data_IF_842494694718
#
_entry.id   IF_842494694718
#
_cell.length_a   1.000
_cell.length_b   1.000
_cell.length_c   1.000
_cell.angle_alpha   90.00
_cell.angle_beta   90.00
_cell.angle_gamma   90.00
#
_symmetry.space_group_name_H-M   'P 1'
#
loop_
_entity.id
_entity.type
_entity.pdbx_description
1 polymer ?
#
# COMPACT_ATOMS: atom_id res chain seq x y z
N UNK A 1 22.35 -4.05 -13.96
CA UNK A 1 20.50 -3.64 -13.62
C UNK A 1 20.55 -3.98 -12.33
N UNK A 2 19.85 -2.80 -11.32
CA UNK A 2 19.69 -3.01 -10.11
C UNK A 2 18.48 -4.11 -10.36
N UNK A 3 18.31 -4.83 -9.42
CA UNK A 3 17.10 -6.34 -9.26
C UNK A 3 16.69 -5.87 -7.97
N UNK A 4 15.32 -5.95 -7.96
CA UNK A 4 14.38 -6.11 -6.79
C UNK A 4 14.25 -7.69 -6.84
N UNK A 5 13.62 -8.26 -5.52
CA UNK A 5 12.88 -9.80 -5.40
C UNK A 5 11.39 -8.99 -5.80
N UNK A 6 10.85 -8.14 -5.14
CA UNK A 6 9.15 -7.98 -5.33
C UNK A 6 9.44 -5.92 -5.79
N UNK A 7 8.84 -5.42 -6.69
CA UNK A 7 8.03 -4.24 -7.09
C UNK A 7 6.86 -3.96 -6.69
N UNK A 8 6.36 -2.97 -6.03
CA UNK A 8 5.29 -2.57 -5.35
C UNK A 8 5.41 -1.30 -6.61
N UNK A 9 3.98 -1.31 -6.97
CA UNK A 9 3.00 0.19 -7.22
C UNK A 9 2.59 0.64 -6.78
N UNK A 10 2.21 1.83 -6.24
CA UNK A 10 1.36 2.57 -5.82
C UNK A 10 1.49 2.64 -4.10
N UNK A 11 1.55 4.05 -3.65
CA UNK A 11 2.09 4.39 -2.24
C UNK A 11 0.64 4.41 -1.03
N UNK A 12 -0.58 3.82 -2.08
CA UNK A 12 -1.54 3.46 -0.78
C UNK A 12 -1.68 2.47 0.20
N UNK A 13 -2.71 2.57 0.83
CA UNK A 13 -2.41 1.47 2.28
C UNK A 13 -2.31 -0.24 1.82
N UNK A 14 -2.86 -0.62 0.77
CA UNK A 14 -2.62 -1.66 0.39
C UNK A 14 -0.79 -1.58 -0.16
N UNK A 15 -0.44 -1.00 -0.81
CA UNK A 15 0.94 -0.66 -1.21
C UNK A 15 2.20 -1.16 0.18
N UNK A 16 1.21 0.19 0.84
CA UNK A 16 2.42 0.01 2.10
C UNK A 16 2.49 -1.29 3.02
N UNK A 17 1.20 -1.69 2.82
CA UNK A 17 1.43 -3.30 3.61
C UNK A 17 2.50 -4.12 2.96
N UNK A 18 1.95 -4.16 1.22
CA UNK A 18 2.42 -4.99 0.97
C UNK A 18 4.15 -4.74 0.75
N UNK A 19 4.44 -3.38 0.46
CA UNK A 19 5.64 -3.16 0.87
C UNK A 19 6.26 -3.46 1.96
N UNK A 20 6.16 -3.23 3.41
CA UNK A 20 6.16 -3.96 4.40
C UNK A 20 6.40 -5.25 4.84
N UNK A 21 5.66 -5.58 4.49
CA UNK A 21 5.15 -7.27 4.59
C UNK A 21 6.11 -7.95 3.19
N UNK A 22 6.59 -7.44 2.18
CA UNK A 22 7.99 -7.89 1.71
C UNK A 22 9.14 -7.76 2.05
N UNK A 23 9.55 -6.74 2.57
CA UNK A 23 10.61 -6.17 3.46
C UNK A 23 11.07 -7.22 4.72
N UNK A 24 10.01 -7.29 5.05
CA UNK A 24 9.88 -8.17 6.43
C UNK A 24 10.19 -9.45 6.39
N UNK A 25 9.83 -9.78 5.44
CA UNK A 25 10.53 -11.59 4.83
C UNK A 25 11.56 -11.56 4.19
N UNK A 26 12.46 -10.29 4.23
CA UNK A 26 14.09 -10.00 3.48
C UNK A 26 14.24 -10.08 2.18
N UNK A 27 13.31 -9.89 1.77
CA UNK A 27 12.88 -9.28 0.08
C UNK A 27 13.19 -7.68 -0.34
N UNK A 28 14.29 -7.85 -1.07
CA UNK A 28 14.92 -6.88 -1.47
C UNK A 28 13.68 -5.91 -2.73
N UNK A 29 13.03 -5.07 -1.75
CA UNK A 29 11.86 -4.42 -2.10
C UNK A 29 11.68 -2.77 -2.52
N UNK A 30 11.17 -3.10 -3.81
CA UNK A 30 11.24 -1.53 -4.27
C UNK A 30 9.50 -0.99 -4.45
N UNK A 31 9.28 0.35 -3.69
CA UNK A 31 8.21 0.51 -3.97
C UNK A 31 8.19 1.91 -4.14
N UNK A 32 7.32 1.73 -5.37
CA UNK A 32 7.21 2.94 -6.47
C UNK A 32 5.69 3.66 -6.72
N UNK A 33 6.21 4.89 -6.02
CA UNK A 33 4.56 5.96 -5.80
C UNK A 33 4.81 7.42 -6.95
N UNK A 34 3.91 7.41 -7.52
CA UNK A 34 4.14 9.20 -7.81
C UNK A 34 4.63 10.40 -7.32
N UNK A 35 4.61 10.33 -5.77
CA UNK A 35 5.09 11.06 -5.13
C UNK A 35 4.83 10.47 -4.09
N UNK A 36 6.17 10.79 -3.03
CA UNK A 36 6.45 10.27 -1.72
C UNK A 36 5.64 10.72 -0.91
N UNK A 37 5.55 12.04 -0.71
CA UNK A 37 4.87 13.13 0.03
C UNK A 37 3.30 12.45 0.08
N UNK A 38 2.58 11.48 -0.46
CA UNK A 38 0.92 10.87 -1.10
C UNK A 38 1.39 9.36 -0.04
N UNK A 39 2.66 9.12 0.42
CA UNK A 39 2.08 7.82 1.03
C UNK A 39 1.85 7.61 2.44
N UNK A 40 0.32 6.34 2.00
CA UNK A 40 -0.49 6.95 3.16
C UNK A 40 -1.47 7.70 3.41
N UNK A 41 -1.98 8.44 1.94
CA UNK A 41 -2.93 9.50 2.18
C UNK A 41 -4.13 8.84 2.20
N UNK A 42 -5.09 9.61 3.22
CA UNK A 42 -6.14 9.45 2.94
C UNK A 42 -7.02 9.79 2.02
N UNK A 43 -7.48 9.00 1.08
CA UNK A 43 -8.43 10.17 -0.13
C UNK A 43 -9.97 9.76 0.67
N UNK A 44 -10.53 9.08 1.47
CA UNK A 44 -11.63 8.72 1.55
C UNK A 44 -11.88 9.29 3.34
N UNK A 45 -12.74 8.83 3.64
CA UNK A 45 -12.93 9.38 5.30
C UNK A 45 -11.86 9.05 6.16
N UNK A 46 -11.88 10.05 7.08
CA UNK A 46 -10.61 9.81 8.06
C UNK A 46 -10.98 8.75 8.95
N UNK A 47 -10.97 7.54 8.78
CA UNK A 47 -11.58 6.51 9.64
C UNK A 47 -10.54 4.71 9.01
N UNK A 48 -10.15 4.38 9.83
CA UNK A 48 -9.66 3.23 9.84
C UNK A 48 -10.82 2.39 10.66
N UNK A 49 -11.19 0.82 10.03
CA UNK A 49 -11.92 0.08 10.37
C UNK A 49 -13.40 0.37 10.35
N UNK A 50 -13.97 -0.45 11.17
CA UNK A 50 -15.84 -0.43 10.71
C UNK A 50 -15.96 -2.09 10.42
N UNK A 51 -16.78 -2.54 9.52
CA UNK A 51 -17.65 -3.66 9.57
C UNK A 51 -16.92 -3.70 7.95
N UNK A 52 -16.36 -4.85 7.56
CA UNK A 52 -15.38 -5.23 6.63
C UNK A 52 -14.05 -4.88 6.72
N UNK A 53 -13.59 -4.15 6.87
CA UNK A 53 -12.36 -3.05 6.84
C UNK A 53 -11.77 -3.19 8.15
N UNK A 54 -12.43 -3.20 9.12
CA UNK A 54 -11.97 -3.83 10.68
C UNK A 54 -11.63 -5.01 10.79
N UNK A 55 -12.19 -5.87 10.02
CA UNK A 55 -11.89 -7.15 10.44
C UNK A 55 -10.22 -7.69 9.77
N UNK A 56 -10.47 -6.89 8.29
CA UNK A 56 -9.48 -7.05 7.21
C UNK A 56 -8.08 -6.60 8.08
N UNK A 57 -8.42 -4.97 8.82
CA UNK A 57 -6.62 -4.57 9.08
C UNK A 57 -6.58 -5.58 10.52
N UNK A 58 -7.92 -6.45 11.48
CA UNK A 58 -7.15 -7.36 12.40
C UNK A 58 -6.61 -8.53 12.19
N UNK A 59 -6.87 -8.67 11.05
CA UNK A 59 -5.97 -9.88 10.21
C UNK A 59 -4.40 -9.94 9.60
N UNK A 60 -4.45 -8.30 8.90
CA UNK A 60 -3.32 -7.98 8.89
C UNK A 60 -2.15 -7.47 10.08
N UNK A 61 -2.81 -7.02 10.70
CA UNK A 61 -2.23 -7.02 11.85
C UNK A 61 -1.98 -7.92 12.92
N UNK A 62 -2.13 -8.84 12.86
CA UNK A 62 -1.62 -10.75 13.42
C UNK A 62 -0.69 -11.15 12.49
N UNK A 63 -0.38 -10.46 11.47
CA UNK A 63 0.74 -10.80 10.70
C UNK A 63 1.73 -9.71 10.64
N UNK A 64 1.60 -8.58 11.50
CA UNK A 64 2.69 -7.63 11.79
C UNK A 64 2.21 -6.62 10.93
N UNK A 65 1.15 -6.20 10.45
CA UNK A 65 1.44 -5.21 9.53
C UNK A 65 1.21 -3.34 10.29
N UNK A 66 1.15 -2.27 9.13
CA UNK A 66 1.50 -1.80 9.69
C UNK A 66 0.48 -0.48 9.82
N UNK A 67 -0.66 -1.03 9.11
CA UNK A 67 -1.70 0.23 9.05
C UNK A 67 -2.30 -0.18 10.62
N UNK A 68 -2.22 -1.39 11.09
CA UNK A 68 -3.12 -1.34 12.71
C UNK A 68 -2.41 -0.24 13.51
N UNK A 69 -1.11 -0.90 13.61
CA UNK A 69 0.22 0.34 14.59
C UNK A 69 -0.02 2.02 13.98
N UNK A 70 -0.21 2.33 12.95
CA UNK A 70 -0.19 3.64 12.40
C UNK A 70 -1.69 4.49 12.94
N UNK A 71 -2.66 3.58 12.33
CA UNK A 71 -4.15 3.74 13.00
C UNK A 71 -4.09 4.57 14.54
N UNK A 72 -3.29 3.70 15.20
CA UNK A 72 -3.05 3.80 17.01
C UNK A 72 -2.59 5.07 17.45
N UNK A 73 -1.56 5.24 16.48
CA UNK A 73 -0.57 6.66 16.49
C UNK A 73 -1.01 7.58 16.27
N UNK A 74 -2.04 7.73 15.19
CA UNK A 74 -2.79 8.78 14.47
C UNK A 74 -4.32 9.51 15.18
N UNK A 75 -4.74 8.12 16.05
CA UNK A 75 -6.29 7.79 16.15
C UNK A 75 -6.27 9.11 16.96
N UNK A 76 -8.21 9.74 16.76
CA UNK A 76 -8.44 10.65 17.69
C UNK A 76 -9.48 10.30 18.43
N UNK A 77 -10.40 9.15 17.80
CA UNK A 77 -11.57 8.84 18.61
C UNK A 77 -11.98 6.95 18.19
N UNK A 78 -11.50 6.61 19.09
CA UNK A 78 -12.23 4.95 19.48
C UNK A 78 -13.54 4.47 19.28
N UNK A 79 -14.24 3.48 18.73
CA UNK A 79 -14.97 3.04 18.96
C UNK A 79 -15.29 1.75 18.38
N UNK A 80 -16.32 0.81 19.05
CA UNK A 80 -16.26 -0.66 18.38
C UNK A 80 -18.02 -0.26 18.12
N UNK A 81 -18.21 -0.41 16.61
CA UNK A 81 -19.17 -0.79 16.05
C UNK A 81 -20.31 -1.61 16.16
N UNK A 82 -21.82 -1.34 16.46
CA UNK A 82 -22.69 -2.72 16.62
C UNK A 82 -22.48 -3.40 18.06
N UNK A 83 -22.12 -2.77 19.07
CA UNK A 83 -21.74 -3.46 20.52
C UNK A 83 -23.10 -4.42 20.65
N UNK A 84 -24.59 -3.73 20.40
CA UNK A 84 -25.51 -4.33 20.75
C UNK A 84 -25.65 -5.67 19.78
N UNK A 85 -24.97 -5.89 18.82
CA UNK A 85 -25.59 -6.65 17.61
C UNK A 85 -24.64 -8.09 17.93
N UNK A 86 -24.63 -9.02 17.37
CA UNK A 86 -24.01 -10.07 17.57
C UNK A 86 -22.50 -10.09 16.79
N UNK A 87 -21.32 -10.98 17.16
CA UNK A 87 -19.84 -10.55 17.49
C UNK A 87 -19.61 -10.44 15.93
N UNK A 88 -20.18 -10.85 15.04
CA UNK A 88 -19.54 -11.09 13.54
C UNK A 88 -19.97 -9.49 13.06
N UNK A 89 -20.79 -8.91 13.54
CA UNK A 89 -20.76 -7.43 12.96
C UNK A 89 -20.46 -6.37 13.88
N UNK A 90 -19.81 -6.55 15.27
CA UNK A 90 -19.26 -5.49 15.60
C UNK A 90 -17.47 -5.48 15.22
N UNK A 91 -17.14 -4.06 14.85
CA UNK A 91 -15.96 -3.81 14.15
C UNK A 91 -15.35 -2.65 14.78
N UNK A 92 -13.92 -2.97 15.47
CA UNK A 92 -13.02 -1.86 15.93
C UNK A 92 -13.05 -0.18 14.73
N UNK A 93 -13.17 0.74 15.18
CA UNK A 93 -13.17 1.98 14.13
C UNK A 93 -12.66 2.83 14.76
N UNK A 94 -11.46 3.36 13.98
CA UNK A 94 -10.93 4.70 14.65
C UNK A 94 -11.39 5.92 13.71
N UNK A 95 -11.37 7.20 13.77
CA UNK A 95 -11.46 7.99 13.43
C UNK A 95 -9.88 8.83 13.79
N UNK A 96 -9.34 9.21 12.81
CA UNK A 96 -7.64 9.72 12.30
C UNK A 96 -7.71 10.88 12.06
N UNK A 97 -6.62 11.55 12.56
CA UNK A 97 -5.88 12.78 12.05
C UNK A 97 -5.04 12.13 10.39
N UNK A 98 -5.44 12.68 9.35
CA UNK A 98 -5.31 12.40 8.67
C UNK A 98 -3.63 12.72 8.03
N UNK A 99 -2.84 13.88 8.68
CA UNK A 99 -2.16 14.45 8.45
C UNK A 99 -0.82 13.50 9.42
N UNK A 100 -1.41 13.18 10.56
CA UNK A 100 -0.40 12.47 11.40
C UNK A 100 -0.47 10.80 10.86
N UNK A 101 -1.36 10.81 10.14
CA UNK A 101 -1.24 8.88 9.99
C UNK A 101 -0.50 9.12 8.61
N UNK A 102 -0.72 9.88 7.91
CA UNK A 102 0.38 10.04 6.57
C UNK A 102 1.93 10.54 7.02
N UNK A 103 2.11 11.58 8.00
CA UNK A 103 3.59 11.56 8.73
C UNK A 103 3.93 10.18 8.87
N UNK A 104 3.45 9.25 9.59
CA UNK A 104 3.70 7.83 10.51
C UNK A 104 4.10 7.48 9.63
N UNK A 105 2.91 7.05 8.74
CA UNK A 105 3.41 5.55 7.63
C UNK A 105 4.34 6.07 6.74
N UNK A 106 4.72 7.52 6.15
CA UNK A 106 5.95 7.80 5.34
C UNK A 106 7.25 7.33 6.49
N UNK A 107 7.18 8.04 7.78
CA UNK A 107 8.53 7.41 8.54
C UNK A 107 8.20 6.20 8.71
N UNK A 108 7.45 5.05 9.25
CA UNK A 108 7.71 3.83 9.00
C UNK A 108 7.81 3.10 7.27
N UNK A 109 7.76 3.79 6.20
CA UNK A 109 8.56 3.34 5.01
C UNK A 109 9.54 3.68 5.01
N UNK A 110 9.82 4.67 5.16
CA UNK A 110 11.40 4.99 4.64
C UNK A 110 12.41 4.34 5.62
N UNK A 111 11.91 3.64 7.09
CA UNK A 111 12.95 3.61 7.90
C UNK A 111 12.76 1.86 7.98
N UNK A 112 12.00 1.14 7.26
CA UNK A 112 11.96 -0.30 7.27
C UNK A 112 13.26 -0.63 6.11
N UNK A 113 13.76 -1.89 6.87
CA UNK A 113 15.17 -2.23 6.45
C UNK A 113 14.79 -2.68 4.80
N UNK A 114 16.02 -3.12 4.07
CA UNK A 114 15.36 -3.64 2.99
C UNK A 114 14.49 -3.29 1.74
N UNK A 115 13.59 -1.79 2.20
CA UNK A 115 12.63 -1.31 1.28
C UNK A 115 13.50 0.33 0.84
N UNK A 116 13.38 0.21 -0.43
CA UNK A 116 13.38 1.52 -1.27
C UNK A 116 12.37 2.23 -1.96
N UNK A 117 11.97 3.18 -2.07
CA UNK A 117 11.14 4.21 -2.41
C UNK A 117 11.54 4.72 -3.40
N UNK A 118 11.11 4.76 -4.66
CA UNK A 118 11.27 5.69 -5.83
C UNK A 118 10.08 6.59 -6.36
N UNK A 119 9.92 7.95 -6.31
CA UNK A 119 9.05 8.80 -7.25
C UNK A 119 9.02 8.22 -8.56
N UNK A 120 8.01 7.52 -9.06
CA UNK A 120 7.95 7.32 -10.52
C UNK A 120 6.70 7.20 -10.99
N UNK A 121 5.87 7.58 -11.98
CA UNK A 121 5.11 7.30 -13.01
C UNK A 121 5.59 5.98 -13.18
N UNK A 122 4.87 4.91 -13.47
CA UNK A 122 4.76 3.48 -14.08
C UNK A 122 3.49 3.67 -15.43
N UNK A 123 4.60 3.70 -16.36
CA UNK A 123 3.55 3.01 -17.63
C UNK A 123 3.15 1.99 -18.29
N UNK A 124 4.06 0.89 -18.20
CA UNK A 124 3.98 -0.47 -18.63
C UNK A 124 4.81 -1.44 -17.92
N UNK A 125 4.31 -2.95 -18.41
CA UNK A 125 5.43 -3.76 -17.60
C UNK A 125 6.39 -4.79 -18.48
N UNK A 126 7.09 -5.28 -18.16
CA UNK A 126 8.11 -5.77 -18.81
C UNK A 126 7.71 -7.77 -18.93
N UNK A 127 6.82 -7.54 -20.18
CA UNK A 127 6.91 -8.65 -20.26
C UNK A 127 7.35 -9.79 -21.30
N UNK A 128 7.81 -10.94 -20.61
CA UNK A 128 8.68 -12.28 -21.30
C UNK A 128 7.62 -12.86 -22.05
N UNK A 129 8.19 -13.56 -23.50
CA UNK A 129 7.42 -14.78 -23.89
C UNK A 129 6.55 -15.15 -23.09
N UNK A 130 5.44 -15.77 -22.71
CA UNK A 130 4.31 -16.26 -21.89
C UNK A 130 4.09 -15.73 -21.01
N UNK A 131 3.80 -14.37 -20.99
CA UNK A 131 3.45 -13.93 -20.12
C UNK A 131 3.77 -13.39 -18.82
N UNK A 132 4.43 -13.75 -18.79
CA UNK A 132 5.24 -13.55 -17.41
C UNK A 132 6.07 -12.03 -17.22
N UNK A 133 5.67 -11.35 -16.39
CA UNK A 133 5.85 -10.02 -15.88
C UNK A 133 7.63 -10.01 -15.47
N UNK A 134 8.36 -9.61 -15.66
CA UNK A 134 10.05 -9.15 -15.37
C UNK A 134 10.10 -8.14 -14.57
N UNK A 135 9.35 -7.02 -14.58
CA UNK A 135 9.38 -5.71 -14.44
C UNK A 135 8.62 -4.07 -14.55
N UNK A 136 9.23 -3.37 -14.89
CA UNK A 136 8.12 -2.24 -15.02
C UNK A 136 9.04 -1.24 -16.15
N UNK A 137 8.27 -0.71 -16.73
CA UNK A 137 9.17 0.84 -17.15
C UNK A 137 8.10 2.16 -16.85
N UNK A 138 8.90 2.90 -15.93
CA UNK A 138 8.36 4.10 -15.70
C UNK A 138 8.61 4.76 -16.70
N UNK A 139 8.09 6.31 -16.53
CA UNK A 139 8.03 7.47 -17.61
C UNK A 139 9.52 7.87 -17.76
N UNK A 140 9.52 8.53 -19.05
CA UNK A 140 11.09 8.93 -19.47
C UNK A 140 11.68 7.21 -19.72
N UNK A 141 11.46 6.07 -19.87
CA UNK A 141 11.99 4.92 -20.29
C UNK A 141 12.69 4.10 -19.33
N UNK A 142 12.61 4.46 -17.99
CA UNK A 142 13.55 3.52 -17.06
C UNK A 142 13.18 2.48 -16.74
N UNK A 143 13.64 1.32 -16.61
CA UNK A 143 13.35 -0.03 -16.68
C UNK A 143 14.12 -0.60 -15.21
N UNK A 144 12.63 -1.26 -14.75
CA UNK A 144 13.64 -1.64 -13.39
C UNK A 144 12.83 -3.56 -13.61
N UNK A 145 14.02 -3.59 -12.81
CA UNK A 145 13.35 -5.59 -13.29
C UNK A 145 13.05 -6.43 -11.59
N UNK A 146 12.43 -6.89 -11.99
CA UNK A 146 11.87 -7.85 -10.07
C UNK A 146 11.48 -9.18 -10.35
N UNK A 147 11.77 -10.06 -9.67
CA UNK A 147 11.28 -11.32 -9.18
C UNK A 147 9.40 -11.47 -9.37
N UNK A 148 8.96 -10.46 -8.57
CA UNK A 148 7.61 -10.36 -8.96
C UNK A 148 7.29 -8.68 -8.63
N UNK A 149 6.00 -8.55 -9.19
CA UNK A 149 5.43 -7.51 -9.37
C UNK A 149 3.72 -7.56 -8.38
N UNK A 150 3.92 -6.17 -7.45
CA UNK A 150 2.34 -6.04 -7.15
C UNK A 150 1.56 -4.42 -7.79
N UNK A 151 0.62 -4.80 -7.77
CA UNK A 151 0.19 -3.98 -8.45
C UNK A 151 -1.03 -3.61 -7.55
N UNK A 152 -0.93 -2.36 -7.31
CA UNK A 152 -1.95 -1.62 -6.42
C UNK A 152 -2.76 -0.25 -6.44
N UNK A 153 -2.66 -0.10 -7.62
CA UNK A 153 -3.41 1.51 -8.29
C UNK A 153 -4.73 1.45 -7.42
N UNK A 154 -4.83 2.45 -7.14
CA UNK A 154 -6.22 2.73 -6.54
C UNK A 154 -7.30 2.85 -7.23
N UNK A 155 -8.44 3.05 -7.04
CA UNK A 155 -9.20 3.08 -7.63
C UNK A 155 -10.24 4.71 -7.93
N UNK A 156 -8.98 5.90 -7.00
CA UNK A 156 -9.53 7.35 -7.80
C UNK A 156 -9.67 7.34 -9.30
N UNK A 157 -10.88 8.37 -9.77
CA UNK A 157 -10.86 8.91 -11.31
C UNK A 157 -9.43 9.37 -11.93
N UNK A 158 -8.65 10.15 -11.08
CA UNK A 158 -7.45 10.48 -11.91
C UNK A 158 -6.40 9.33 -11.98
N UNK A 159 -6.65 8.09 -12.37
CA UNK A 159 -6.28 6.98 -12.71
C UNK A 159 -6.48 6.40 -14.18
N UNK A 160 -7.21 7.25 -15.12
CA UNK A 160 -7.82 7.10 -16.39
C UNK A 160 -6.89 6.75 -17.48
N UNK A 161 -5.30 7.01 -16.96
CA UNK A 161 -4.24 6.79 -18.19
C UNK A 161 -3.51 5.55 -17.92
N UNK A 162 -4.07 4.16 -17.13
CA UNK A 162 -3.71 3.14 -17.73
C UNK A 162 -4.50 2.36 -18.29
N UNK A 163 -4.59 2.87 -19.45
CA UNK A 163 -5.42 1.74 -20.86
C UNK A 163 -4.81 0.76 -20.55
N UNK A 164 -6.11 -0.07 -20.03
CA UNK A 164 -5.98 -1.61 -20.23
C UNK A 164 -6.06 -1.67 -21.76
N UNK A 165 -5.18 -2.19 -22.23
CA UNK A 165 -5.03 -2.64 -23.93
C UNK A 165 -6.00 -3.50 -23.83
N UNK A 166 -6.77 -3.53 -24.42
CA UNK A 166 -8.65 -4.19 -24.59
C UNK A 166 -7.37 -5.25 -25.72
N UNK A 167 -7.04 -6.69 -25.76
CA UNK A 167 -6.63 -7.68 -26.37
C UNK A 167 -7.89 -7.98 -27.31
#
# INVERSE_FOLDING_TARGET
MTKYDVIVIGGGHAGCEAAAASSRVGAKTLLITNKASTIGAMSCNPAMGGIGKGHLIREIDALDGVMGRISDLSGIHFQVLNKRKGPAVQGPRAQIDRELYSFHMQKEISQTNGLEVLEASVEDFIIKKKGVVEGVICKGGLKLFAKSTVLTTGTSVSYTHLRAHET
#
